data_IF_369943492860
#
_entry.id   IF_369943492860
#
_cell.length_a   1.000
_cell.length_b   1.000
_cell.length_c   1.000
_cell.angle_alpha   90.00
_cell.angle_beta   90.00
_cell.angle_gamma   90.00
#
_symmetry.space_group_name_H-M   'P 1'
#
loop_
_entity.id
_entity.type
_entity.pdbx_description
1 polymer ?
#
# COMPACT_ATOMS: atom_id res chain seq x y z
N UNK A 1 20.45 -1.68 6.62
CA UNK A 1 20.90 -0.21 6.12
C UNK A 1 19.85 0.63 5.70
N UNK A 2 19.49 1.81 5.79
CA UNK A 2 18.09 2.77 5.12
C UNK A 2 18.31 2.29 3.56
N UNK A 3 17.39 1.87 3.32
CA UNK A 3 17.03 1.40 1.64
C UNK A 3 17.31 2.90 1.18
N UNK A 4 18.75 2.90 0.14
CA UNK A 4 19.00 3.27 -0.40
C UNK A 4 17.97 3.76 -1.81
N UNK A 5 17.47 4.80 -2.15
CA UNK A 5 16.03 5.17 -3.31
C UNK A 5 16.97 5.12 -4.56
N UNK A 6 18.17 3.81 -4.58
CA UNK A 6 18.59 3.69 -5.89
C UNK A 6 18.39 2.81 -6.83
N UNK A 7 17.18 1.90 -6.01
CA UNK A 7 16.63 1.08 -7.09
C UNK A 7 15.51 1.55 -7.60
N UNK A 8 14.58 2.63 -6.76
CA UNK A 8 13.71 3.13 -7.85
C UNK A 8 13.72 4.48 -8.53
N UNK A 9 15.11 4.49 -7.96
CA UNK A 9 15.80 5.55 -9.13
C UNK A 9 15.97 4.94 -10.14
N UNK A 10 16.89 3.65 -10.66
CA UNK A 10 16.87 2.68 -11.37
C UNK A 10 15.84 2.36 -12.21
N UNK A 11 14.59 2.04 -11.73
CA UNK A 11 13.25 1.83 -12.44
C UNK A 11 12.93 3.00 -13.20
N UNK A 12 12.68 4.25 -12.39
CA UNK A 12 12.38 5.27 -12.97
C UNK A 12 12.82 5.54 -14.17
N UNK A 13 14.25 5.11 -14.44
CA UNK A 13 14.98 5.48 -15.50
C UNK A 13 15.05 4.92 -16.44
N UNK A 14 14.35 3.19 -15.76
CA UNK A 14 14.29 2.24 -16.89
C UNK A 14 12.96 2.77 -17.72
N UNK A 15 11.92 3.41 -16.90
CA UNK A 15 10.22 3.78 -17.42
C UNK A 15 10.21 4.74 -18.38
N UNK A 16 11.40 5.83 -17.70
CA UNK A 16 11.45 7.13 -18.79
C UNK A 16 12.14 6.62 -20.68
N UNK A 17 12.81 5.39 -20.20
CA UNK A 17 13.91 5.08 -21.59
C UNK A 17 12.89 4.55 -22.66
N UNK A 18 11.82 3.89 -21.92
CA UNK A 18 10.73 3.16 -22.44
C UNK A 18 9.27 4.32 -23.03
N UNK A 19 9.79 5.61 -22.41
CA UNK A 19 8.15 6.03 -22.42
C UNK A 19 8.53 7.07 -23.82
N UNK A 20 7.16 7.45 -24.31
CA UNK A 20 7.15 8.32 -25.46
C UNK A 20 7.42 9.50 -25.25
N UNK A 21 7.54 9.77 -24.25
CA UNK A 21 7.82 11.53 -24.22
C UNK A 21 9.66 11.49 -24.36
N UNK A 22 10.43 10.46 -23.79
CA UNK A 22 11.69 10.38 -24.20
C UNK A 22 12.21 9.67 -25.85
N UNK A 23 11.61 8.83 -26.05
CA UNK A 23 11.48 8.15 -27.19
C UNK A 23 11.04 8.43 -28.57
N UNK A 24 9.73 9.24 -28.59
CA UNK A 24 8.85 9.69 -29.55
C UNK A 24 9.64 11.59 -29.39
N UNK A 25 9.41 12.38 -28.63
CA UNK A 25 9.69 13.44 -28.02
C UNK A 25 10.93 13.80 -28.02
N UNK A 26 12.01 13.13 -27.70
CA UNK A 26 13.21 13.36 -27.38
C UNK A 26 13.95 14.15 -26.49
N UNK A 27 12.90 14.20 -25.39
CA UNK A 27 12.98 15.27 -24.16
C UNK A 27 14.02 14.94 -23.78
N UNK A 28 14.47 15.32 -22.58
CA UNK A 28 15.33 15.14 -21.44
C UNK A 28 14.17 14.39 -20.55
N UNK A 29 15.29 13.35 -19.76
CA UNK A 29 14.09 12.87 -18.66
C UNK A 29 13.47 13.87 -17.60
N UNK A 30 14.91 14.83 -17.37
CA UNK A 30 14.17 15.67 -16.36
C UNK A 30 13.38 16.38 -16.74
N UNK A 31 12.73 16.68 -17.89
CA UNK A 31 12.15 17.58 -18.43
C UNK A 31 10.76 17.23 -18.46
N UNK A 32 10.72 15.65 -18.82
CA UNK A 32 9.61 14.47 -18.87
C UNK A 32 8.88 14.59 -17.20
N UNK A 33 9.94 14.94 -16.20
CA UNK A 33 8.99 14.64 -14.80
C UNK A 33 8.57 15.77 -14.45
N UNK A 34 8.38 17.05 -15.06
CA UNK A 34 7.58 18.39 -15.05
C UNK A 34 6.30 18.47 -15.67
N UNK A 35 5.60 19.08 -14.89
CA UNK A 35 3.93 19.59 -15.67
C UNK A 35 4.42 20.62 -17.12
N UNK A 36 3.83 20.31 -17.92
CA UNK A 36 3.01 19.44 -18.24
C UNK A 36 2.89 17.89 -18.87
N UNK A 37 4.11 17.76 -19.33
CA UNK A 37 5.09 16.44 -19.74
C UNK A 37 4.35 14.99 -18.67
N UNK A 38 4.39 15.37 -17.67
CA UNK A 38 4.11 14.17 -16.29
C UNK A 38 2.88 13.58 -16.36
N UNK A 39 1.97 14.63 -17.11
CA UNK A 39 0.31 14.22 -17.18
C UNK A 39 0.27 13.10 -18.62
N UNK A 40 0.84 12.88 -19.31
CA UNK A 40 0.85 12.22 -20.63
C UNK A 40 1.77 11.18 -20.31
N UNK A 41 2.50 10.83 -19.22
CA UNK A 41 3.32 9.60 -18.71
C UNK A 41 2.41 8.28 -18.63
N UNK A 42 3.12 7.59 -18.80
CA UNK A 42 2.40 6.41 -18.85
C UNK A 42 1.51 6.21 -16.97
N UNK A 43 1.10 5.42 -16.51
CA UNK A 43 0.95 5.79 -14.81
C UNK A 43 1.77 4.83 -14.13
N UNK A 44 2.57 3.63 -14.74
CA UNK A 44 3.61 3.15 -13.77
C UNK A 44 4.77 4.21 -14.04
N UNK A 45 5.45 4.99 -14.72
CA UNK A 45 6.34 6.05 -14.42
C UNK A 45 5.67 7.16 -13.34
N UNK A 46 4.10 7.49 -13.33
CA UNK A 46 3.68 8.24 -12.73
C UNK A 46 4.06 7.58 -11.06
N UNK A 47 3.76 6.30 -11.31
CA UNK A 47 3.63 5.70 -9.48
C UNK A 47 5.32 5.80 -9.00
N UNK A 48 6.30 5.52 -10.05
CA UNK A 48 7.33 5.44 -10.05
C UNK A 48 7.98 7.16 -9.54
N UNK A 49 7.38 8.05 -10.19
CA UNK A 49 7.69 9.26 -10.10
C UNK A 49 7.49 9.34 -8.24
N UNK A 50 5.94 9.41 -7.94
CA UNK A 50 5.32 9.13 -6.70
C UNK A 50 6.34 8.50 -5.42
N UNK A 51 7.12 7.63 -5.87
CA UNK A 51 7.40 6.61 -4.71
C UNK A 51 8.78 7.26 -4.82
N UNK A 52 9.59 7.41 -5.74
CA UNK A 52 11.05 8.28 -5.66
C UNK A 52 10.79 9.45 -4.61
N UNK A 53 9.59 10.26 -4.75
CA UNK A 53 9.50 11.32 -4.33
C UNK A 53 9.32 11.05 -2.58
N UNK A 54 8.34 9.91 -2.30
CA UNK A 54 7.78 9.39 -0.73
C UNK A 54 9.43 9.02 -0.03
N UNK A 55 10.24 8.44 -1.18
CA UNK A 55 11.47 7.50 -0.50
C UNK A 55 12.70 8.77 -0.37
N UNK A 56 12.73 9.69 -1.06
CA UNK A 56 13.37 11.23 -0.63
C UNK A 56 13.05 11.30 0.50
N UNK A 57 11.65 11.67 0.39
CA UNK A 57 11.26 12.57 1.67
C UNK A 57 11.20 11.62 2.90
N UNK A 58 11.84 10.76 2.96
CA UNK A 58 11.77 9.12 3.93
C UNK A 58 13.29 9.45 4.49
N UNK A 59 14.34 9.79 3.33
CA UNK A 59 16.19 10.06 3.84
C UNK A 59 15.86 11.27 4.43
N UNK A 60 15.02 12.06 4.08
CA UNK A 60 15.17 13.70 4.85
C UNK A 60 14.35 13.67 6.28
N UNK A 61 13.65 12.86 6.66
CA UNK A 61 13.35 12.85 7.78
C UNK A 61 13.27 11.96 8.67
N UNK A 62 13.58 12.76 9.53
CA UNK A 62 14.92 11.82 10.94
C UNK A 62 13.34 10.89 11.98
N UNK A 63 12.35 11.06 11.71
CA UNK A 63 11.64 9.73 12.27
C UNK A 63 11.85 8.55 11.22
N UNK A 64 11.84 8.56 10.17
CA UNK A 64 11.93 7.51 9.43
C UNK A 64 13.33 6.84 9.06
N UNK A 65 14.49 7.68 9.42
CA UNK A 65 16.15 7.20 9.34
C UNK A 65 16.47 5.75 10.31
N UNK A 66 15.42 5.79 11.29
CA UNK A 66 15.86 4.81 12.37
C UNK A 66 14.58 3.51 12.15
N UNK A 67 13.88 3.72 11.49
CA UNK A 67 12.55 2.70 11.13
C UNK A 67 12.92 1.88 9.58
N UNK A 68 13.79 3.11 9.21
CA UNK A 68 13.59 2.74 7.64
C UNK A 68 12.83 3.24 7.11
N UNK A 69 13.15 3.41 5.75
CA UNK A 69 11.79 3.71 4.61
C UNK A 69 11.55 2.16 4.16
N UNK A 70 10.11 2.23 3.79
CA UNK A 70 9.50 1.23 3.52
C UNK A 70 9.48 0.68 2.19
N UNK A 71 10.16 -0.62 1.95
CA UNK A 71 10.79 -1.01 0.35
C UNK A 71 9.18 -0.60 -0.48
N UNK A 72 9.26 -0.19 -1.35
CA UNK A 72 8.14 -0.10 -2.58
C UNK A 72 7.81 -1.25 -3.13
N UNK A 73 8.60 -2.88 -3.00
CA UNK A 73 8.26 -4.21 -2.93
C UNK A 73 7.24 -4.14 -2.31
N UNK A 74 7.34 -3.81 -0.77
CA UNK A 74 6.08 -3.99 0.48
C UNK A 74 4.90 -3.18 0.55
N UNK A 75 4.94 -1.94 0.20
CA UNK A 75 4.35 -1.08 -0.26
C UNK A 75 2.58 -1.99 -1.23
N UNK A 76 1.84 -3.05 0.09
CA UNK A 76 0.99 -3.55 0.24
C UNK A 76 -0.41 -2.78 -0.39
N UNK A 77 -0.04 -1.30 -0.88
CA UNK A 77 -1.29 -0.55 -1.50
C UNK A 77 -1.49 -1.07 -3.13
N UNK A 78 -0.55 -1.55 -3.51
CA UNK A 78 -0.50 -1.50 -5.24
C UNK A 78 -1.42 -3.39 -5.16
N UNK A 79 -1.26 -4.10 -4.34
CA UNK A 79 -1.90 -5.56 -3.69
C UNK A 79 -3.17 -5.31 -3.17
N UNK A 80 -4.00 -5.18 -2.78
CA UNK A 80 -5.04 -5.03 -2.12
C UNK A 80 -5.48 -6.09 -1.51
N UNK A 81 -4.48 -6.70 -0.51
CA UNK A 81 -4.35 -8.35 -0.13
C UNK A 81 -3.35 -8.15 0.85
N UNK A 82 -3.11 -7.09 1.69
CA UNK A 82 -2.27 -7.11 2.40
C UNK A 82 -2.64 -6.75 4.23
N UNK A 83 -2.86 -7.91 5.08
CA UNK A 83 -2.82 -7.71 6.75
C UNK A 83 -2.41 -6.43 6.74
N UNK A 84 -3.02 -5.06 7.42
CA UNK A 84 -2.58 -4.29 7.94
C UNK A 84 -2.43 -4.31 9.10
N UNK A 85 -1.39 -4.18 10.02
CA UNK A 85 -1.23 -4.53 11.70
C UNK A 85 -2.09 -3.50 12.25
N UNK A 86 -3.13 -3.22 12.66
CA UNK A 86 -4.03 -2.24 13.70
C UNK A 86 -3.32 -2.04 14.46
N UNK A 87 -3.07 -0.33 14.63
CA UNK A 87 -2.07 -0.05 15.24
C UNK A 87 -2.73 0.84 16.49
N UNK A 88 -3.93 -0.28 16.64
CA UNK A 88 -4.90 0.23 18.23
C UNK A 88 -5.77 -1.04 18.22
N UNK A 89 -5.78 -1.46 19.79
CA UNK A 89 -6.31 -2.83 20.59
C UNK A 89 -7.65 -2.84 19.67
N UNK A 90 -7.80 -3.46 18.66
CA UNK A 90 -9.02 -4.07 18.09
C UNK A 90 -8.50 -5.25 17.34
N UNK A 91 -8.80 -6.29 17.67
CA UNK A 91 -9.11 -7.70 17.15
C UNK A 91 -9.89 -7.58 16.01
N UNK A 92 -9.41 -7.34 14.42
CA UNK A 92 -9.90 -7.04 13.66
C UNK A 92 -11.14 -8.45 13.32
N UNK A 93 -12.17 -8.08 12.90
CA UNK A 93 -13.74 -8.83 12.86
C UNK A 93 -13.14 -9.38 11.39
N UNK A 94 -12.28 -9.84 11.11
CA UNK A 94 -12.00 -10.33 9.50
C UNK A 94 -11.28 -11.60 9.36
N UNK A 95 -11.30 -12.67 10.75
CA UNK A 95 -10.78 -14.02 10.68
C UNK A 95 -11.78 -14.75 9.93
N UNK A 96 -11.73 -15.38 8.85
CA UNK A 96 -12.84 -16.31 8.29
C UNK A 96 -13.45 -17.01 9.07
N UNK A 97 -15.25 -16.82 9.63
CA UNK A 97 -15.62 -18.02 10.16
C UNK A 97 -15.26 -19.64 10.08
N UNK A 98 -14.58 -19.85 11.19
CA UNK A 98 -14.46 -20.92 11.27
C UNK A 98 -15.87 -21.61 11.90
N UNK A 99 -16.41 -22.03 11.36
CA UNK A 99 -17.78 -23.20 11.66
C UNK A 99 -17.35 -23.39 13.06
N UNK A 100 -17.60 -22.99 13.98
CA UNK A 100 -17.76 -23.60 15.40
C UNK A 100 -18.81 -24.64 14.92
N UNK A 101 -18.13 -26.29 15.08
CA UNK A 101 -19.02 -27.02 14.79
C UNK A 101 -19.73 -26.89 15.98
N UNK A 102 -21.31 -26.68 16.15
CA UNK A 102 -22.13 -27.28 17.19
C UNK A 102 -21.95 -28.35 17.61
N UNK A 103 -21.84 -28.16 18.99
CA UNK A 103 -21.51 -29.56 19.93
C UNK A 103 -23.12 -29.81 20.56
N UNK A 104 -23.66 -30.89 20.05
CA UNK A 104 -25.16 -31.33 20.40
C UNK A 104 -25.23 -31.16 22.66
N UNK A 105 -25.38 -29.84 22.80
CA UNK A 105 -26.12 -29.90 23.81
C UNK A 105 -25.96 -28.52 24.49
N UNK A 106 -25.14 -27.36 24.58
CA UNK A 106 -24.90 -26.02 24.68
C UNK A 106 -26.25 -25.31 24.36
N UNK A 107 -27.30 -24.47 24.87
CA UNK A 107 -28.39 -23.89 24.88
C UNK A 107 -27.22 -22.13 24.21
N UNK A 108 -27.96 -21.88 23.68
CA UNK A 108 -27.15 -20.75 22.44
C UNK A 108 -28.92 -19.63 23.07
N UNK A 109 -28.50 -18.15 23.31
CA UNK A 109 -29.93 -17.21 22.87
C UNK A 109 -29.16 -16.43 21.96
N UNK A 110 -30.31 -15.78 21.32
CA UNK A 110 -30.03 -14.76 20.37
C UNK A 110 -30.26 -13.12 20.93
N UNK A 111 -29.27 -12.47 21.12
CA UNK A 111 -29.70 -11.41 21.20
C UNK A 111 -29.22 -10.00 20.19
N UNK A 112 -30.24 -9.17 19.94
CA UNK A 112 -30.17 -7.87 19.09
C UNK A 112 -29.37 -6.69 19.68
N UNK A 113 -28.35 -6.76 18.67
CA UNK A 113 -27.59 -5.39 18.78
C UNK A 113 -28.64 -3.97 18.45
N UNK A 114 -28.05 -2.97 19.45
CA UNK A 114 -28.74 -1.62 19.14
C UNK A 114 -28.39 -1.17 17.55
N UNK A 115 -27.86 -1.61 16.63
CA UNK A 115 -27.76 -1.53 15.42
C UNK A 115 -28.71 -2.34 14.32
N UNK A 116 -29.47 -3.50 15.34
CA UNK A 116 -30.54 -4.51 14.94
C UNK A 116 -30.34 -5.76 14.53
N UNK A 117 -28.86 -5.64 14.51
CA UNK A 117 -28.10 -7.19 13.54
C UNK A 117 -28.12 -8.06 15.07
N UNK A 118 -28.55 -9.48 14.69
CA UNK A 118 -28.84 -10.73 15.77
C UNK A 118 -27.37 -11.17 15.48
N UNK A 119 -26.99 -11.30 17.13
CA UNK A 119 -25.87 -12.61 17.70
C UNK A 119 -26.16 -13.41 18.47
N UNK A 120 -25.40 -14.49 18.44
CA UNK A 120 -25.65 -15.75 18.58
C UNK A 120 -24.79 -15.66 20.70
N UNK A 121 -25.18 -15.94 21.53
CA UNK A 121 -24.54 -15.64 22.99
C UNK A 121 -24.93 -17.26 23.51
N UNK A 122 -23.86 -17.58 23.78
CA UNK A 122 -23.53 -19.07 24.44
C UNK A 122 -24.03 -18.38 25.64
N UNK A 123 -25.61 -19.68 26.24
CA UNK A 123 -25.99 -19.11 27.79
C UNK A 123 -24.80 -19.79 28.79
#
# INVERSE_FOLDING_TARGET
MPASCTDIRAALAQCLQNSDCVLVHRNKPADCLRPPLVDTLPTQCQQLKHGYGQCKRGMIDMRKRFRGNKPISTSTELEGSGKAPMLYAGKGTFDEAEKKKIEEGSEYEVFTRNDGSEDLRKK
#
